data_IF_085088797799
#
_entry.id   IF_085088797799
#
_cell.length_a   1.000
_cell.length_b   1.000
_cell.length_c   1.000
_cell.angle_alpha   90.00
_cell.angle_beta   90.00
_cell.angle_gamma   90.00
#
_symmetry.space_group_name_H-M   'P 1'
#
loop_
_entity.id
_entity.type
_entity.pdbx_description
1 polymer ?
#
# COMPACT_ATOMS: atom_id res chain seq x y z
N UNK A 1 -32.21 20.95 -20.31
CA UNK A 1 -31.63 20.16 -19.38
C UNK A 1 -31.10 19.06 -19.64
N UNK A 2 -30.81 18.22 -20.55
CA UNK A 2 -29.28 17.89 -21.44
C UNK A 2 -28.30 18.79 -21.75
N UNK A 3 -28.35 20.12 -22.04
CA UNK A 3 -26.88 20.72 -22.11
C UNK A 3 -26.39 21.21 -20.59
N UNK A 4 -27.13 21.23 -19.72
CA UNK A 4 -26.27 21.29 -18.19
C UNK A 4 -25.98 20.19 -17.90
N UNK A 5 -26.28 19.11 -18.51
CA UNK A 5 -25.96 17.86 -18.11
C UNK A 5 -24.46 17.36 -19.26
N UNK A 6 -24.37 17.70 -20.20
CA UNK A 6 -23.20 17.70 -20.97
C UNK A 6 -22.40 18.81 -20.69
N UNK A 7 -22.46 19.61 -20.08
CA UNK A 7 -21.59 20.84 -19.61
C UNK A 7 -20.74 20.36 -18.71
N UNK A 8 -22.17 19.79 -17.26
CA UNK A 8 -21.26 19.57 -16.26
C UNK A 8 -20.00 18.37 -16.17
N UNK A 9 -20.53 17.14 -17.24
CA UNK A 9 -19.69 16.00 -17.51
C UNK A 9 -18.56 16.24 -18.47
N UNK A 10 -18.71 17.28 -19.29
CA UNK A 10 -17.23 17.51 -19.74
C UNK A 10 -16.17 18.34 -18.93
N UNK A 11 -16.71 18.54 -17.78
CA UNK A 11 -15.52 19.45 -16.60
C UNK A 11 -15.46 18.66 -15.24
N UNK A 12 -16.42 17.44 -15.17
CA UNK A 12 -16.49 15.90 -14.25
C UNK A 12 -15.11 15.07 -14.41
N UNK A 13 -14.77 15.71 -13.22
CA UNK A 13 -13.26 14.58 -12.62
C UNK A 13 -13.84 13.10 -12.03
N UNK A 14 -13.85 11.87 -12.27
CA UNK A 14 -14.26 11.01 -12.24
C UNK A 14 -13.72 10.32 -11.13
N UNK A 15 -14.47 9.91 -9.79
CA UNK A 15 -13.84 9.27 -8.93
C UNK A 15 -14.20 7.81 -8.65
N UNK A 16 -13.92 6.91 -7.58
CA UNK A 16 -14.03 5.73 -7.36
C UNK A 16 -15.42 5.60 -6.26
N UNK A 17 -16.17 5.12 -7.13
CA UNK A 17 -17.65 4.78 -5.82
C UNK A 17 -16.95 3.95 -5.06
N UNK A 18 -18.19 4.56 -3.38
CA UNK A 18 -18.52 3.51 -2.26
C UNK A 18 -16.26 3.79 -1.49
N UNK A 19 -15.39 4.69 -2.38
CA UNK A 19 -13.99 4.92 -1.42
C UNK A 19 -14.87 5.96 -0.29
N UNK A 20 -14.53 5.00 0.62
CA UNK A 20 -14.66 5.72 2.42
C UNK A 20 -13.16 6.47 3.14
N UNK A 21 -12.01 5.72 2.57
CA UNK A 21 -10.81 6.37 3.36
C UNK A 21 -9.97 6.19 1.61
N UNK A 22 -9.15 6.94 2.10
CA UNK A 22 -7.91 7.28 1.15
C UNK A 22 -6.52 7.26 2.50
N UNK A 23 -5.39 6.64 1.55
CA UNK A 23 -4.59 6.23 2.62
C UNK A 23 -3.19 6.72 1.29
N UNK A 24 -2.20 7.10 1.81
CA UNK A 24 -1.14 7.12 0.76
C UNK A 24 0.46 6.47 1.60
N UNK A 25 1.03 5.82 0.99
CA UNK A 25 2.29 4.99 1.32
C UNK A 25 3.53 5.58 1.44
N UNK A 26 4.41 5.51 1.44
CA UNK A 26 5.97 5.57 1.07
C UNK A 26 6.61 4.33 1.02
N UNK A 27 6.90 3.63 -0.56
CA UNK A 27 8.39 2.54 -0.08
C UNK A 27 9.56 2.97 -0.51
N UNK A 28 10.19 3.44 1.08
CA UNK A 28 11.33 3.95 1.15
C UNK A 28 12.67 2.95 0.58
N UNK A 29 13.17 3.91 -0.12
CA UNK A 29 14.85 3.13 -0.88
C UNK A 29 15.27 3.89 0.01
N UNK A 30 16.50 2.99 0.76
CA UNK A 30 17.71 3.30 1.70
C UNK A 30 19.08 2.65 1.18
N UNK A 31 20.09 3.49 0.99
CA UNK A 31 21.28 2.97 0.96
C UNK A 31 21.70 2.35 1.98
N UNK A 32 22.06 0.93 2.26
CA UNK A 32 22.94 0.33 3.24
C UNK A 32 24.33 -0.25 2.57
N UNK A 33 25.48 0.30 2.93
CA UNK A 33 26.97 -0.78 2.77
C UNK A 33 27.08 -0.58 1.41
N UNK A 34 26.52 1.40 0.52
CA UNK A 34 26.45 1.01 -0.53
C UNK A 34 25.57 -0.01 -2.02
N UNK A 35 24.52 -0.75 -1.43
CA UNK A 35 23.35 -1.45 -1.45
C UNK A 35 22.08 -0.78 -1.61
N UNK A 36 20.59 -1.14 -2.45
CA UNK A 36 20.08 0.03 -2.38
C UNK A 36 19.28 -1.44 -1.77
N UNK A 37 18.03 -0.78 -0.58
CA UNK A 37 17.46 -1.86 0.28
C UNK A 37 16.31 -1.45 0.74
N UNK A 38 14.66 -1.92 1.04
CA UNK A 38 13.48 -1.25 1.04
C UNK A 38 13.56 -1.51 2.32
N UNK A 39 13.12 -0.04 3.00
CA UNK A 39 12.68 0.32 4.41
C UNK A 39 11.70 0.00 4.73
N UNK A 40 11.57 -1.04 6.00
CA UNK A 40 9.74 -1.42 6.46
C UNK A 40 10.13 -0.99 7.70
N UNK A 41 8.59 -0.82 8.47
CA UNK A 41 8.39 -0.44 9.89
C UNK A 41 7.48 -1.42 10.50
N UNK A 42 7.97 -2.30 11.54
CA UNK A 42 6.77 -2.99 12.67
C UNK A 42 5.80 -2.34 13.23
N UNK A 43 4.84 -2.19 12.97
CA UNK A 43 3.44 -1.72 13.65
C UNK A 43 3.35 -1.92 15.28
N UNK A 44 3.27 -0.29 15.73
CA UNK A 44 3.39 -0.91 17.64
C UNK A 44 2.00 -1.18 17.79
N UNK A 45 2.24 -2.32 19.23
CA UNK A 45 0.94 -2.76 20.31
C UNK A 45 -0.35 -1.57 20.18
N UNK A 46 0.05 -0.56 19.95
CA UNK A 46 -0.67 0.48 20.42
C UNK A 46 -1.86 0.90 19.04
N UNK A 47 -1.64 0.31 18.14
CA UNK A 47 -2.11 0.47 17.27
C UNK A 47 -2.97 -0.58 16.27
N UNK A 48 -3.63 0.10 15.21
CA UNK A 48 -4.28 -1.60 14.40
C UNK A 48 -3.07 -2.15 13.75
N UNK A 49 -3.94 -3.42 13.64
CA UNK A 49 -2.99 -4.99 13.51
C UNK A 49 -0.95 -4.40 13.74
N UNK A 50 -1.25 -4.64 15.20
CA UNK A 50 -0.26 -4.82 16.08
C UNK A 50 1.14 -5.75 15.70
N UNK A 51 2.38 -5.78 15.43
CA UNK A 51 3.34 -7.06 15.00
C UNK A 51 3.61 -6.84 13.39
N UNK A 52 2.46 -6.09 12.67
CA UNK A 52 2.50 -6.31 11.11
C UNK A 52 3.61 -5.37 10.55
N UNK A 53 4.09 -5.81 9.52
CA UNK A 53 5.22 -4.94 8.87
C UNK A 53 4.17 -4.41 7.52
N UNK A 54 4.81 -2.97 7.88
CA UNK A 54 4.05 -2.20 6.79
C UNK A 54 5.29 -0.99 6.35
N UNK A 55 4.76 -0.59 5.28
CA UNK A 55 5.25 0.92 4.60
C UNK A 55 4.84 2.02 5.59
N UNK A 56 5.60 2.77 6.05
CA UNK A 56 5.51 4.18 6.60
C UNK A 56 4.39 5.07 5.83
N UNK A 57 3.02 5.39 6.51
CA UNK A 57 2.49 5.78 5.67
C UNK A 57 0.99 5.50 6.70
N UNK A 58 -0.49 6.51 5.80
CA UNK A 58 -1.23 6.68 6.75
C UNK A 58 -2.32 7.59 6.19
N UNK A 59 -3.49 8.03 6.78
CA UNK A 59 -5.09 8.30 5.97
C UNK A 59 -4.49 9.84 5.75
N UNK A 60 -4.47 9.99 4.17
CA UNK A 60 -5.12 11.44 3.72
C UNK A 60 -6.15 11.96 4.30
N UNK A 61 -5.58 13.13 4.89
CA UNK A 61 -6.04 14.41 5.45
C UNK A 61 -6.90 15.30 4.36
N UNK A 62 -7.75 16.44 4.56
CA UNK A 62 -8.51 17.48 3.75
C UNK A 62 -7.53 18.51 3.64
N UNK A 63 -7.46 18.42 2.18
CA UNK A 63 -6.79 19.46 1.48
C UNK A 63 -5.18 19.15 1.03
N UNK A 64 -4.57 17.85 1.46
CA UNK A 64 -3.55 17.30 0.88
C UNK A 64 -3.41 16.68 -0.30
N UNK A 65 -2.35 16.31 -1.30
CA UNK A 65 -1.97 15.18 -1.86
C UNK A 65 -1.91 14.04 -1.58
N UNK A 66 -2.43 13.04 -2.23
CA UNK A 66 -1.50 11.48 -1.69
C UNK A 66 -0.07 11.70 -1.41
N UNK A 67 0.80 11.96 -2.25
CA UNK A 67 2.22 12.56 -2.16
C UNK A 67 2.21 12.93 -0.92
N UNK A 68 1.87 14.25 -0.43
CA UNK A 68 2.15 14.83 1.02
C UNK A 68 1.63 14.17 1.91
N UNK A 69 1.07 13.50 2.09
CA UNK A 69 0.06 12.44 2.97
C UNK A 69 1.51 11.42 3.03
N UNK A 70 1.88 10.44 2.32
CA UNK A 70 3.32 9.72 2.14
C UNK A 70 3.97 10.24 3.13
N UNK A 71 4.79 11.17 2.07
CA UNK A 71 5.90 12.41 3.05
C UNK A 71 5.70 12.36 4.23
N UNK A 72 4.66 13.06 4.86
CA UNK A 72 4.13 13.65 6.17
C UNK A 72 3.87 12.60 6.68
N UNK A 73 3.62 11.47 6.88
CA UNK A 73 3.24 10.29 7.31
C UNK A 73 5.13 9.69 7.88
N UNK A 74 5.89 9.23 6.91
CA UNK A 74 6.74 9.26 6.67
C UNK A 74 7.77 9.73 7.88
N UNK A 75 7.66 10.92 7.81
CA UNK A 75 8.36 12.17 8.51
C UNK A 75 8.25 11.75 10.22
N UNK A 76 6.61 11.62 10.15
CA UNK A 76 6.25 11.41 11.57
C UNK A 76 6.78 10.42 12.20
N UNK A 77 6.63 9.07 11.57
CA UNK A 77 6.41 8.00 12.10
C UNK A 77 8.39 7.40 12.06
N UNK A 78 8.95 7.56 11.40
CA UNK A 78 10.70 7.74 11.24
C UNK A 78 11.49 8.88 12.09
N UNK A 79 10.65 10.35 12.13
CA UNK A 79 11.27 11.22 12.92
C UNK A 79 13.05 11.81 12.16
N UNK A 80 12.68 11.13 10.66
CA UNK A 80 13.82 12.13 9.96
C UNK A 80 13.16 12.98 8.79
N UNK A 81 14.22 14.34 8.76
CA UNK A 81 13.96 15.66 8.66
C UNK A 81 13.28 15.26 6.95
N UNK A 82 12.28 16.09 6.63
CA UNK A 82 11.35 15.79 5.13
C UNK A 82 12.66 15.98 3.99
N UNK A 83 13.44 16.77 4.08
CA UNK A 83 14.70 17.20 3.60
C UNK A 83 15.74 15.78 2.59
N UNK A 84 15.41 14.78 3.55
CA UNK A 84 16.43 13.70 3.72
C UNK A 84 15.59 12.73 2.73
N UNK A 85 13.97 13.03 2.47
CA UNK A 85 13.44 12.19 1.44
C UNK A 85 12.70 12.90 0.14
N UNK A 86 13.53 12.22 -0.81
CA UNK A 86 12.84 12.34 -2.03
C UNK A 86 11.88 11.72 -3.33
N UNK A 87 11.04 12.02 -3.24
CA UNK A 87 9.88 10.98 -4.04
C UNK A 87 10.16 11.07 -5.60
N UNK A 88 10.28 9.35 -5.67
CA UNK A 88 10.54 9.80 -7.02
C UNK A 88 9.61 9.38 -8.06
N UNK A 89 8.17 9.24 -7.49
CA UNK A 89 7.23 8.74 -8.24
C UNK A 89 5.99 8.05 -7.39
N UNK A 90 4.97 7.95 -8.20
CA UNK A 90 3.41 7.51 -7.91
C UNK A 90 4.11 6.03 -8.48
N UNK A 91 3.55 5.07 -7.79
CA UNK A 91 3.48 3.69 -8.11
C UNK A 91 2.29 3.13 -8.47
N UNK A 92 1.67 2.03 -9.10
CA UNK A 92 0.14 1.37 -8.49
C UNK A 92 -0.92 1.44 -7.38
N UNK A 93 -1.75 1.73 -7.20
CA UNK A 93 -2.54 2.36 -5.67
C UNK A 93 -3.35 0.54 -6.00
N UNK A 94 -3.86 0.29 -3.92
CA UNK A 94 -4.32 -0.97 -4.13
C UNK A 94 -5.72 0.02 -4.06
N UNK A 95 -6.66 -1.00 -4.10
CA UNK A 95 -8.26 -0.77 -4.43
C UNK A 95 -9.26 -1.94 -3.39
N UNK A 96 -9.35 -1.55 -2.16
CA UNK A 96 -9.81 -2.97 -1.42
C UNK A 96 -11.12 -2.46 -0.03
N UNK A 97 -11.74 -2.60 0.27
CA UNK A 97 -12.89 -2.68 1.67
C UNK A 97 -13.17 -1.06 1.88
N UNK A 98 -13.50 -1.13 0.55
CA UNK A 98 -13.87 1.02 0.22
C UNK A 98 -12.99 2.13 0.82
N UNK A 99 -11.41 1.24 0.64
CA UNK A 99 -10.51 2.37 0.71
C UNK A 99 -9.58 2.22 -0.16
N UNK A 100 -8.82 3.19 -0.85
CA UNK A 100 -7.62 3.48 -2.00
C UNK A 100 -6.26 3.39 -0.98
N UNK A 101 -5.43 3.35 -1.43
CA UNK A 101 -4.15 3.14 -0.76
C UNK A 101 -2.76 3.24 -1.70
N UNK A 102 -2.82 4.83 -2.17
CA UNK A 102 -1.48 5.35 -2.85
C UNK A 102 -0.76 5.35 -2.58
N UNK A 103 0.20 4.21 -3.54
CA UNK A 103 1.99 4.35 -3.30
C UNK A 103 2.93 4.77 -4.22
N UNK A 104 3.79 5.62 -3.13
CA UNK A 104 5.00 6.39 -3.69
C UNK A 104 5.91 5.59 -3.33
N UNK A 105 7.25 5.77 -4.29
CA UNK A 105 8.78 5.44 -4.31
C UNK A 105 9.62 6.25 -4.02
N UNK A 106 10.36 6.26 -3.12
CA UNK A 106 11.50 7.58 -2.66
C UNK A 106 12.35 6.66 -1.90
N UNK A 107 13.45 7.78 -2.53
CA UNK A 107 14.94 7.89 -2.16
C UNK A 107 14.89 8.35 -0.10
N UNK A 108 15.50 7.93 0.71
CA UNK A 108 15.74 8.64 2.01
C UNK A 108 17.55 8.89 1.70
N UNK A 109 17.99 10.06 1.74
CA UNK A 109 19.21 10.32 1.60
C UNK A 109 20.24 10.84 2.60
N UNK A 110 21.00 10.72 2.75
CA UNK A 110 22.27 11.25 4.30
C UNK A 110 21.89 10.60 5.48
N UNK A 111 20.93 9.77 5.36
CA UNK A 111 20.68 8.95 6.88
C UNK A 111 21.01 7.67 6.84
N UNK A 112 21.90 6.90 7.83
CA UNK A 112 22.18 5.69 8.46
C UNK A 112 20.75 5.26 8.86
N UNK A 113 20.56 3.85 8.67
CA UNK A 113 18.87 3.10 9.48
C UNK A 113 19.21 3.24 10.69
N UNK A 114 20.93 3.08 11.21
CA UNK A 114 20.87 2.96 12.65
C UNK A 114 20.91 4.47 13.34
N UNK A 115 20.54 5.20 12.86
CA UNK A 115 20.34 6.93 13.35
C UNK A 115 19.12 7.40 13.09
N UNK A 116 18.27 6.11 12.59
CA UNK A 116 16.26 6.52 12.45
C UNK A 116 15.96 6.56 13.63
N UNK A 117 15.54 7.30 14.13
CA UNK A 117 14.45 7.19 15.37
C UNK A 117 13.19 7.41 15.45
N UNK A 118 12.25 6.30 15.52
CA UNK A 118 10.91 7.04 15.32
C UNK A 118 9.67 7.04 16.72
N UNK A 119 8.53 7.10 15.87
CA UNK A 119 7.58 7.23 16.94
C UNK A 119 7.02 6.24 18.06
N UNK A 120 5.73 6.63 18.90
CA UNK A 120 5.11 5.45 19.44
C UNK A 120 4.43 4.20 18.58
N UNK A 121 3.91 4.75 17.53
CA UNK A 121 3.34 3.58 16.75
C UNK A 121 4.42 2.85 15.80
N UNK A 122 5.34 3.22 15.74
CA UNK A 122 6.13 1.66 15.11
C UNK A 122 6.94 1.16 16.13
N UNK A 123 7.29 0.07 16.09
CA UNK A 123 8.00 -0.87 17.26
C UNK A 123 9.25 -1.54 17.29
N UNK A 124 9.24 -1.48 16.03
CA UNK A 124 11.17 -1.82 14.88
C UNK A 124 10.76 -1.17 13.72
N UNK A 125 12.49 -0.75 13.24
CA UNK A 125 12.31 -0.46 11.73
C UNK A 125 13.55 -1.13 11.12
N UNK A 126 13.57 -2.08 10.10
CA UNK A 126 14.54 -3.00 9.44
C UNK A 126 14.10 -2.84 8.37
N UNK A 127 15.61 -2.94 7.21
CA UNK A 127 15.53 -3.38 6.01
C UNK A 127 15.42 -4.49 4.80
N UNK A 128 15.46 -4.80 3.99
CA UNK A 128 15.52 -6.05 3.32
C UNK A 128 16.81 -5.88 2.24
N UNK A 129 17.42 -6.08 1.50
CA UNK A 129 18.64 -5.63 -0.11
C UNK A 129 17.15 -6.16 -0.64
N UNK A 130 17.29 -4.74 -1.62
CA UNK A 130 16.50 -5.21 -2.85
C UNK A 130 16.81 -6.49 -4.19
N UNK A 131 18.05 -6.63 -3.61
CA UNK A 131 18.54 -8.13 -3.96
C UNK A 131 17.89 -9.03 -3.79
N UNK A 132 17.51 -8.98 -2.82
CA UNK A 132 16.77 -10.29 -1.83
C UNK A 132 15.46 -10.75 -2.59
N UNK A 133 14.95 -10.00 -3.05
CA UNK A 133 13.76 -10.02 -3.52
C UNK A 133 13.68 -10.15 -5.65
N UNK A 134 14.81 -9.51 -5.61
CA UNK A 134 15.12 -9.76 -7.17
C UNK A 134 15.45 -11.31 -7.27
N UNK A 135 15.96 -11.92 -6.34
CA UNK A 135 16.28 -13.55 -6.22
C UNK A 135 15.02 -14.59 -5.96
N UNK A 136 14.25 -13.80 -5.11
CA UNK A 136 12.80 -14.81 -4.06
C UNK A 136 12.20 -13.83 -4.57
N UNK A 137 11.04 -15.58 -5.05
CA UNK A 137 9.28 -14.22 -4.90
C UNK A 137 8.79 -15.13 -3.77
N UNK A 138 7.52 -14.70 -3.46
CA UNK A 138 6.66 -14.45 -2.98
C UNK A 138 6.07 -15.67 -3.20
N UNK A 139 5.67 -16.71 -1.84
CA UNK A 139 4.68 -17.45 -1.60
C UNK A 139 2.92 -16.99 -2.00
N UNK A 140 2.06 -17.61 -2.58
CA UNK A 140 1.11 -17.03 -2.48
C UNK A 140 -0.29 -17.77 -2.41
N UNK A 141 -1.34 -17.55 -1.42
CA UNK A 141 -2.04 -18.56 -0.52
C UNK A 141 -3.47 -18.18 -1.36
N UNK A 142 -4.30 -18.39 -1.96
CA UNK A 142 -5.98 -18.26 -2.39
C UNK A 142 -6.71 -18.25 -1.61
N UNK A 143 -7.28 -17.14 -0.58
CA UNK A 143 -8.42 -16.89 -0.17
C UNK A 143 -9.70 -16.87 -0.77
N UNK A 144 -10.73 -17.65 -0.39
CA UNK A 144 -12.34 -17.11 -1.11
C UNK A 144 -12.93 -16.43 -0.05
N UNK A 145 -13.07 -14.88 -0.99
CA UNK A 145 -14.31 -13.71 -0.38
C UNK A 145 -15.62 -14.32 -0.27
N UNK A 146 -16.40 -14.38 0.87
CA UNK A 146 -17.57 -15.01 0.75
C UNK A 146 -18.77 -13.63 1.69
N UNK A 147 -19.50 -13.41 0.32
CA UNK A 147 -20.64 -12.35 0.88
C UNK A 147 -21.38 -12.89 2.37
N UNK A 148 -21.58 -12.34 3.01
CA UNK A 148 -22.50 -13.17 3.92
C UNK A 148 -23.60 -11.84 3.82
N UNK A 149 -25.11 -12.03 3.23
CA UNK A 149 -25.89 -11.35 2.68
C UNK A 149 -27.10 -11.42 4.42
N UNK A 150 -27.28 -10.32 4.53
CA UNK A 150 -28.53 -10.06 6.02
C UNK A 150 -29.89 -10.77 6.01
N UNK A 151 -30.42 -11.16 6.75
CA UNK A 151 -31.65 -12.16 6.37
C UNK A 151 -32.57 -11.73 5.80
N UNK A 152 -32.72 -9.94 5.97
CA UNK A 152 -33.50 -9.14 5.21
C UNK A 152 -33.07 -8.92 3.83
N UNK A 153 -32.42 -9.60 3.47
CA UNK A 153 -31.76 -9.32 2.30
C UNK A 153 -33.10 -9.27 0.71
N UNK A 154 -33.16 -8.58 0.22
CA UNK A 154 -34.25 -8.51 -0.52
C UNK A 154 -33.92 -9.54 -1.89
N UNK A 155 -34.31 -10.51 -1.44
CA UNK A 155 -34.36 -11.25 -2.75
C UNK A 155 -35.06 -11.66 -3.86
N UNK A 156 -36.05 -11.28 -3.67
CA UNK A 156 -37.26 -10.62 -4.72
C UNK A 156 -37.14 -9.89 -5.58
N UNK A 157 -36.17 -8.82 -5.19
CA UNK A 157 -36.11 -7.79 -6.04
C UNK A 157 -34.84 -8.38 -7.42
N UNK A 158 -34.15 -9.63 -6.74
CA UNK A 158 -33.08 -10.11 -8.13
C UNK A 158 -33.41 -11.21 -8.91
N UNK A 159 -33.57 -10.99 -9.84
CA UNK A 159 -33.34 -12.72 -10.98
C UNK A 159 -33.08 -13.58 -10.43
N UNK A 160 -34.16 -14.85 -10.25
CA UNK A 160 -33.91 -16.00 -9.76
C UNK A 160 -33.66 -16.11 -8.11
N UNK A 161 -34.07 -14.82 -7.74
CA UNK A 161 -34.71 -14.75 -5.70
C UNK A 161 -33.12 -15.46 -5.57
N UNK A 162 -33.51 -16.51 -4.25
CA UNK A 162 -32.63 -16.77 -3.21
C UNK A 162 -31.82 -18.01 -4.16
N UNK A 163 -32.43 -18.47 -5.25
CA UNK A 163 -31.43 -19.37 -5.98
C UNK A 163 -30.32 -18.45 -6.88
N UNK A 164 -30.00 -17.37 -7.38
CA UNK A 164 -29.33 -15.95 -7.80
C UNK A 164 -27.63 -16.90 -7.34
N UNK A 165 -26.94 -17.08 -8.08
CA UNK A 165 -25.05 -17.55 -8.74
C UNK A 165 -24.91 -16.11 -8.63
N UNK A 166 -24.26 -15.41 -7.16
CA UNK A 166 -23.27 -14.50 -6.90
C UNK A 166 -22.08 -15.26 -7.44
N UNK A 167 -21.40 -14.33 -7.81
CA UNK A 167 -19.69 -14.21 -7.58
C UNK A 167 -18.74 -14.80 -6.81
N UNK A 168 -18.23 -15.59 -6.64
CA UNK A 168 -17.58 -15.42 -5.04
C UNK A 168 -16.31 -14.78 -5.71
N UNK A 169 -15.65 -13.76 -5.24
CA UNK A 169 -14.25 -13.09 -5.31
C UNK A 169 -13.03 -14.24 -4.70
N UNK A 170 -11.91 -14.18 -5.38
CA UNK A 170 -11.32 -15.10 -5.00
C UNK A 170 -9.51 -13.65 -5.01
N UNK A 171 -8.97 -13.67 -3.48
CA UNK A 171 -7.94 -13.09 -3.68
C UNK A 171 -6.72 -13.87 -3.27
N UNK A 172 -5.59 -13.62 -3.88
CA UNK A 172 -4.08 -14.12 -3.55
C UNK A 172 -3.40 -13.40 -2.70
N UNK A 173 -3.03 -13.41 -1.79
CA UNK A 173 -2.25 -13.02 -0.35
C UNK A 173 -0.70 -13.21 -0.50
N UNK A 174 0.04 -12.49 -1.02
CA UNK A 174 1.63 -12.61 -0.55
C UNK A 174 2.24 -12.52 0.21
N UNK A 175 3.42 -13.76 0.35
CA UNK A 175 4.27 -13.83 1.91
C UNK A 175 5.63 -13.92 1.17
N UNK A 176 6.55 -12.99 1.88
CA UNK A 176 7.99 -13.42 1.62
C UNK A 176 8.53 -14.10 3.23
N UNK A 177 9.09 -14.95 2.85
CA UNK A 177 9.89 -15.76 3.42
C UNK A 177 11.14 -14.91 4.53
N UNK A 178 10.74 -13.58 5.14
CA UNK A 178 12.24 -13.60 5.70
C UNK A 178 12.20 -14.22 6.93
N UNK A 179 13.11 -14.10 7.81
CA UNK A 179 13.81 -15.31 9.02
C UNK A 179 13.45 -14.57 10.18
N UNK A 180 13.16 -13.47 9.84
CA UNK A 180 12.70 -12.93 11.36
C UNK A 180 11.62 -11.94 11.19
N UNK A 181 11.14 -11.97 10.34
CA UNK A 181 9.77 -10.98 9.94
C UNK A 181 8.83 -11.38 9.22
N UNK A 182 7.72 -10.90 9.62
CA UNK A 182 6.30 -11.21 8.50
C UNK A 182 6.02 -10.08 7.68
N UNK A 183 6.12 -10.47 6.54
CA UNK A 183 6.44 -9.80 4.92
C UNK A 183 5.28 -10.24 4.45
N UNK A 184 3.88 -10.03 4.78
CA UNK A 184 2.64 -10.29 3.68
C UNK A 184 1.52 -9.59 3.38
N UNK A 185 0.41 -9.98 2.74
CA UNK A 185 -0.45 -9.15 2.32
C UNK A 185 0.03 -7.67 1.70
N UNK A 186 -0.38 -6.50 1.97
CA UNK A 186 -0.55 -5.57 1.12
C UNK A 186 0.79 -5.20 0.69
N UNK A 187 1.70 -5.03 2.15
CA UNK A 187 3.07 -4.98 2.10
C UNK A 187 3.50 -5.85 1.22
N UNK A 188 3.99 -6.70 1.53
CA UNK A 188 4.23 -8.02 0.16
C UNK A 188 3.60 -7.54 -1.16
N UNK A 189 2.58 -7.37 -1.32
CA UNK A 189 1.98 -7.02 -2.58
C UNK A 189 2.66 -5.81 -3.61
N UNK A 190 2.84 -4.71 -2.83
CA UNK A 190 3.45 -3.74 -3.15
C UNK A 190 4.95 -3.89 -3.29
N UNK A 191 5.63 -4.45 -2.31
CA UNK A 191 7.29 -5.30 -2.71
C UNK A 191 7.13 -5.95 -4.29
N UNK A 192 6.22 -6.72 -3.96
CA UNK A 192 6.42 -7.69 -5.49
C UNK A 192 5.96 -6.77 -6.61
N UNK A 193 5.23 -5.75 -6.81
CA UNK A 193 4.62 -4.63 -7.97
C UNK A 193 5.92 -4.22 -8.14
N UNK A 194 6.36 -3.52 -6.98
CA UNK A 194 8.22 -2.77 -7.42
C UNK A 194 9.20 -3.51 -8.62
N UNK A 195 9.20 -4.79 -7.90
CA UNK A 195 10.04 -5.41 -8.37
C UNK A 195 9.72 -6.22 -9.68
N UNK A 196 8.86 -6.77 -9.90
CA UNK A 196 8.04 -6.61 -10.94
C UNK A 196 8.02 -5.72 -12.15
N UNK A 197 7.96 -4.20 -11.66
CA UNK A 197 8.59 -2.85 -12.38
C UNK A 197 10.02 -3.04 -13.05
N UNK A 198 10.81 -3.11 -11.51
CA UNK A 198 12.14 -3.21 -12.04
C UNK A 198 12.58 -4.18 -12.94
N UNK A 199 12.12 -5.74 -12.56
CA UNK A 199 12.71 -6.45 -13.70
C UNK A 199 12.18 -6.21 -15.11
N UNK A 200 10.79 -6.14 -15.17
CA UNK A 200 10.01 -5.63 -17.02
C UNK A 200 10.95 -4.36 -17.45
N UNK A 201 11.46 -3.62 -16.72
CA UNK A 201 11.61 -2.35 -17.03
C UNK A 201 13.71 -2.45 -17.14
N UNK A 202 13.86 -3.43 -16.89
CA UNK A 202 15.53 -3.67 -16.45
C UNK A 202 16.15 -2.74 -15.79
N UNK A 203 15.94 -2.15 -14.55
CA UNK A 203 15.52 -0.80 -14.02
C UNK A 203 17.34 -0.94 -13.63
N UNK A 204 17.97 -2.35 -13.15
CA UNK A 204 19.10 -2.50 -12.43
C UNK A 204 20.46 -2.85 -13.36
N UNK A 205 19.67 -3.45 -14.81
CA UNK A 205 20.90 -3.73 -15.53
C UNK A 205 21.38 -2.61 -16.36
N UNK A 206 23.31 -2.19 -15.59
CA UNK A 206 23.90 -1.27 -15.52
C UNK A 206 25.08 -1.95 -15.53
#
# INVERSE_FOLDING_TARGET
>A
MLENIQHFFSEYQPKALHVKREYAVLIPIIMVKGFPHILYEVRSQHISQPGDTSFPGGKVEPGESYQEAAVRETIEELQIPGESIQVIGEMDFIVQNNSIIHSFIGEIKGIDIKDIIWNEEVAEVYTVPLRYFMENEPDYYSVDMMMNYPKDFPYDRIPNGKNYKFRHARNQIAFYNLDDHYLWGFTASLTQRLISLVKEHHLLDN
#
